data_IF_604397342036
#
_entry.id   IF_604397342036
#
_cell.length_a   1.000
_cell.length_b   1.000
_cell.length_c   1.000
_cell.angle_alpha   90.00
_cell.angle_beta   90.00
_cell.angle_gamma   90.00
#
_symmetry.space_group_name_H-M   'P 1'
#
loop_
_entity.id
_entity.type
_entity.pdbx_description
1 polymer ?
#
# COMPACT_ATOMS: atom_id res chain seq x y z
N UNK A 1 81.69 4.54 -42.23
CA UNK A 1 82.50 3.41 -41.32
C UNK A 1 81.65 2.42 -41.13
N UNK A 2 81.47 1.27 -41.25
CA UNK A 2 81.42 -0.32 -40.50
C UNK A 2 79.62 -0.44 -40.99
N UNK A 3 79.26 -1.07 -41.31
CA UNK A 3 78.42 -2.06 -41.27
C UNK A 3 78.46 -2.78 -39.83
N UNK A 4 77.04 -3.46 -39.61
CA UNK A 4 76.79 -4.64 -38.91
C UNK A 4 75.50 -4.78 -39.48
N UNK A 5 75.47 -6.39 -39.82
CA UNK A 5 74.58 -7.18 -39.96
C UNK A 5 73.13 -7.15 -39.36
N UNK A 6 72.46 -8.35 -39.52
CA UNK A 6 72.08 -9.37 -39.46
C UNK A 6 70.41 -9.77 -39.74
N UNK A 7 70.36 -10.81 -40.98
CA UNK A 7 69.07 -11.86 -40.39
C UNK A 7 67.61 -12.22 -40.57
N UNK A 8 66.74 -12.75 -40.55
CA UNK A 8 66.20 -13.44 -41.67
C UNK A 8 65.22 -13.84 -40.94
N UNK A 9 63.62 -14.01 -42.10
CA UNK A 9 62.95 -14.94 -42.45
C UNK A 9 62.27 -15.73 -41.54
N UNK A 10 60.60 -15.58 -41.37
CA UNK A 10 59.81 -16.66 -41.83
C UNK A 10 58.13 -15.96 -41.74
N UNK A 11 57.66 -16.15 -42.45
CA UNK A 11 56.05 -17.23 -42.34
C UNK A 11 55.62 -16.92 -41.49
N UNK A 12 54.34 -16.96 -41.58
CA UNK A 12 52.92 -17.66 -41.50
C UNK A 12 51.53 -17.35 -41.97
N UNK A 13 50.95 -17.93 -42.11
CA UNK A 13 49.58 -18.01 -42.79
C UNK A 13 48.42 -17.88 -41.39
N UNK A 14 47.94 -16.43 -42.86
CA UNK A 14 46.27 -15.81 -42.81
C UNK A 14 45.27 -17.20 -42.07
N UNK A 15 44.73 -17.19 -40.79
CA UNK A 15 43.98 -17.95 -40.55
C UNK A 15 42.63 -17.43 -39.97
N UNK A 16 41.81 -17.39 -41.07
CA UNK A 16 40.31 -16.98 -41.31
C UNK A 16 39.43 -17.25 -40.13
N UNK A 17 39.54 -16.74 -38.95
CA UNK A 17 38.85 -17.07 -37.83
C UNK A 17 37.28 -16.58 -38.10
N UNK A 18 36.40 -17.59 -38.36
CA UNK A 18 34.67 -16.98 -37.98
C UNK A 18 34.12 -16.57 -37.09
N UNK A 19 34.14 -15.25 -36.78
CA UNK A 19 33.27 -14.89 -35.44
C UNK A 19 31.56 -15.39 -35.60
N UNK A 20 31.90 -15.92 -34.28
CA UNK A 20 30.23 -16.08 -34.14
C UNK A 20 29.87 -14.74 -33.05
N UNK A 21 28.98 -14.08 -33.55
CA UNK A 21 28.35 -13.31 -32.02
C UNK A 21 28.06 -14.20 -31.01
N UNK A 22 28.32 -13.98 -30.11
CA UNK A 22 27.66 -14.04 -29.10
C UNK A 22 26.78 -13.70 -28.66
N UNK A 23 25.29 -14.61 -28.60
CA UNK A 23 24.31 -13.86 -27.96
C UNK A 23 23.93 -13.47 -26.74
N UNK A 24 24.54 -11.64 -26.31
CA UNK A 24 24.13 -11.32 -25.15
C UNK A 24 22.75 -11.72 -24.91
N UNK A 25 22.54 -13.09 -24.12
CA UNK A 25 21.13 -13.41 -23.30
C UNK A 25 21.21 -12.37 -22.23
N UNK A 26 20.53 -11.72 -22.72
CA UNK A 26 19.84 -10.33 -21.55
C UNK A 26 19.25 -11.32 -20.52
N UNK A 27 19.84 -11.45 -19.37
CA UNK A 27 19.34 -11.45 -18.09
C UNK A 27 18.22 -10.59 -17.73
N UNK A 28 16.91 -10.85 -18.36
CA UNK A 28 15.61 -10.10 -17.46
C UNK A 28 16.14 -10.16 -16.38
N UNK A 29 16.41 -8.76 -15.84
CA UNK A 29 15.62 -8.65 -14.49
C UNK A 29 15.05 -9.59 -13.69
N UNK A 30 15.10 -10.52 -12.47
CA UNK A 30 13.75 -11.11 -11.68
C UNK A 30 12.59 -10.19 -12.03
N UNK A 31 11.53 -10.42 -12.71
CA UNK A 31 10.44 -9.98 -12.94
C UNK A 31 10.06 -10.10 -10.94
N UNK A 32 10.78 -9.30 -9.95
CA UNK A 32 10.27 -9.31 -8.78
C UNK A 32 8.45 -8.52 -8.92
N UNK A 33 7.84 -9.39 -9.00
CA UNK A 33 5.97 -9.40 -8.95
C UNK A 33 6.38 -8.84 -7.83
N UNK A 34 6.36 -7.58 -7.63
CA UNK A 34 6.11 -6.90 -6.61
C UNK A 34 4.70 -6.63 -6.30
N UNK A 35 4.31 -7.59 -4.76
CA UNK A 35 3.05 -7.54 -4.50
C UNK A 35 2.36 -6.32 -4.56
N UNK A 36 1.83 -6.13 -5.80
CA UNK A 36 1.02 -4.67 -5.48
C UNK A 36 -0.02 -5.50 -5.21
N UNK A 37 0.09 -5.53 -3.67
CA UNK A 37 -1.24 -5.66 -2.75
C UNK A 37 -1.87 -3.97 -3.12
N UNK A 38 -2.43 -3.50 -4.11
CA UNK A 38 -3.19 -2.54 -3.99
C UNK A 38 -4.51 -2.65 -3.47
N UNK A 39 -4.25 -3.17 -2.36
CA UNK A 39 -5.85 -3.02 -1.17
C UNK A 39 -6.51 -1.83 -1.36
N UNK A 40 -7.67 -2.15 -2.57
CA UNK A 40 -8.50 -0.65 -2.71
C UNK A 40 -8.75 -0.30 -0.64
N UNK A 41 -8.53 0.57 -0.51
CA UNK A 41 -9.12 1.31 0.72
C UNK A 41 -10.38 1.12 0.76
N UNK A 42 -10.57 0.51 2.37
CA UNK A 42 -11.88 0.20 2.85
C UNK A 42 -12.30 0.74 4.01
N UNK A 43 -13.57 1.37 3.46
CA UNK A 43 -14.15 2.28 4.22
C UNK A 43 -14.23 1.67 5.53
N UNK A 44 -13.92 2.55 6.86
CA UNK A 44 -14.19 2.20 8.07
C UNK A 44 -15.11 3.17 9.35
N UNK A 45 -15.15 2.28 9.90
CA UNK A 45 -16.05 3.07 11.07
C UNK A 45 -15.18 4.55 11.80
N UNK A 46 -15.79 5.79 11.60
CA UNK A 46 -15.63 7.09 11.83
C UNK A 46 -14.54 8.33 10.58
N UNK A 47 -14.66 7.52 9.88
CA UNK A 47 -14.60 8.35 8.16
C UNK A 47 -14.98 9.30 8.29
N UNK A 48 -14.63 10.29 7.52
CA UNK A 48 -15.65 11.29 7.01
C UNK A 48 -15.10 11.19 5.30
N UNK A 49 -16.75 11.29 4.55
CA UNK A 49 -16.64 11.08 3.22
C UNK A 49 -17.25 11.96 2.60
N UNK A 50 -16.79 12.54 1.21
CA UNK A 50 -17.17 13.99 0.56
C UNK A 50 -18.05 13.49 -0.13
N UNK A 51 -19.09 13.48 -0.20
CA UNK A 51 -19.61 13.16 -1.48
C UNK A 51 -20.71 13.95 -2.18
N UNK A 52 -20.28 14.43 -3.65
CA UNK A 52 -20.94 15.07 -4.67
C UNK A 52 -21.09 14.74 -5.46
N UNK A 53 -22.30 15.28 -6.04
CA UNK A 53 -23.00 14.89 -7.51
C UNK A 53 -22.73 15.95 -8.42
N UNK A 54 -22.87 15.67 -9.82
CA UNK A 54 -22.18 16.79 -11.03
C UNK A 54 -23.47 17.59 -11.11
N UNK A 55 -23.03 18.68 -10.50
CA UNK A 55 -24.35 19.76 -11.43
C UNK A 55 -25.32 20.12 -10.24
N UNK A 56 -25.35 18.96 -9.18
CA UNK A 56 -26.41 18.79 -7.74
C UNK A 56 -25.80 19.29 -6.72
N UNK A 57 -25.30 20.54 -6.84
CA UNK A 57 -24.77 21.14 -5.21
C UNK A 57 -25.40 20.84 -4.44
N UNK A 58 -26.91 20.60 -3.83
CA UNK A 58 -27.77 20.45 -3.14
C UNK A 58 -27.72 19.26 -2.46
N UNK A 59 -27.28 18.44 -3.17
CA UNK A 59 -27.01 16.97 -3.00
C UNK A 59 -25.59 16.56 -2.37
N UNK A 60 -24.93 17.55 -2.67
CA UNK A 60 -23.49 17.53 -1.73
C UNK A 60 -23.40 17.22 -0.09
N UNK A 61 -22.90 16.31 -0.05
CA UNK A 61 -22.78 16.17 1.46
C UNK A 61 -21.10 15.33 2.21
N UNK A 62 -21.07 16.21 3.15
CA UNK A 62 -20.05 15.46 3.85
C UNK A 62 -20.52 14.78 5.13
N UNK A 63 -20.18 13.41 4.91
CA UNK A 63 -20.85 12.44 5.90
C UNK A 63 -20.02 11.93 6.81
N UNK A 64 -20.26 11.51 8.18
CA UNK A 64 -19.37 10.55 8.82
C UNK A 64 -19.80 9.51 8.96
N UNK A 65 -19.00 8.41 8.71
CA UNK A 65 -19.16 6.79 9.02
C UNK A 65 -19.19 6.28 10.47
N UNK A 66 -20.88 6.12 10.95
CA UNK A 66 -21.35 5.35 11.98
C UNK A 66 -20.43 4.24 12.39
N UNK A 67 -21.13 4.27 14.18
CA UNK A 67 -19.80 3.07 14.72
C UNK A 67 -20.59 1.76 14.35
N UNK A 68 -22.17 1.90 13.04
CA UNK A 68 -22.83 0.66 12.84
C UNK A 68 -22.12 0.50 11.55
N UNK A 69 -21.40 1.24 10.60
CA UNK A 69 -20.84 1.26 9.48
C UNK A 69 -21.56 1.94 8.45
N UNK A 70 -22.79 2.61 9.20
CA UNK A 70 -23.64 3.53 8.14
C UNK A 70 -23.17 5.00 8.10
N UNK A 71 -23.76 5.17 6.85
CA UNK A 71 -24.18 6.96 6.31
C UNK A 71 -25.76 6.86 6.27
N UNK A 72 -25.94 8.52 6.46
CA UNK A 72 -26.54 8.86 6.22
C UNK A 72 -26.78 9.68 4.65
N UNK A 73 -27.49 9.63 3.48
CA UNK A 73 -27.69 10.46 2.57
C UNK A 73 -29.02 10.55 2.03
N UNK A 74 -29.05 12.09 1.86
CA UNK A 74 -30.39 12.54 1.22
C UNK A 74 -31.24 11.51 0.05
N UNK A 75 -32.53 11.53 -0.04
CA UNK A 75 -33.58 10.57 -0.67
C UNK A 75 -33.45 9.17 -0.83
N UNK A 76 -31.94 9.26 -0.30
CA UNK A 76 -32.19 7.20 -0.19
C UNK A 76 -31.71 6.48 1.67
N UNK A 77 -31.49 7.85 2.05
CA UNK A 77 -31.85 7.58 3.83
C UNK A 77 -30.09 6.84 3.88
N UNK A 78 -30.64 6.04 5.15
CA UNK A 78 -28.94 5.11 5.68
C UNK A 78 -28.61 4.12 4.81
N UNK A 79 -27.10 3.69 4.36
CA UNK A 79 -26.65 3.06 3.60
C UNK A 79 -25.90 2.87 4.61
N UNK A 80 -24.90 0.96 4.32
CA UNK A 80 -24.21 0.86 4.62
C UNK A 80 -22.61 1.69 4.35
N UNK A 81 -21.89 2.21 4.75
CA UNK A 81 -20.09 2.12 4.10
C UNK A 81 -19.37 1.41 4.42
N UNK A 82 -19.36 1.28 5.79
CA UNK A 82 -18.40 0.45 6.65
C UNK A 82 -18.34 -0.98 5.96
N UNK A 83 -16.55 -1.33 5.55
CA UNK A 83 -16.35 -2.57 4.74
C UNK A 83 -16.86 -2.55 3.60
N UNK A 84 -16.89 -1.52 3.43
CA UNK A 84 -17.05 -1.52 1.25
C UNK A 84 -15.88 -0.55 0.89
N UNK A 85 -15.38 -0.96 -0.62
CA UNK A 85 -14.48 -0.04 -1.03
C UNK A 85 -15.43 1.47 -1.76
N UNK A 86 -14.60 2.58 -1.59
CA UNK A 86 -15.09 3.80 -2.39
C UNK A 86 -16.02 3.45 -3.90
N UNK A 87 -15.47 2.71 -4.24
CA UNK A 87 -15.80 2.07 -5.69
C UNK A 87 -17.84 1.51 -5.61
N UNK A 88 -17.52 0.24 -4.45
CA UNK A 88 -18.94 -0.07 -4.03
C UNK A 88 -19.84 0.77 -3.57
N UNK A 89 -19.57 1.77 -2.42
CA UNK A 89 -20.28 2.24 -1.80
C UNK A 89 -20.99 3.56 -3.14
N UNK A 90 -19.95 3.84 -4.00
CA UNK A 90 -20.55 5.17 -5.34
C UNK A 90 -21.56 4.16 -6.19
N UNK A 91 -21.25 3.07 -6.50
CA UNK A 91 -21.92 2.06 -6.85
C UNK A 91 -23.55 2.56 -6.80
N UNK A 92 -24.01 1.99 -5.43
CA UNK A 92 -24.82 1.48 -4.50
C UNK A 92 -26.01 2.94 -4.24
N UNK A 93 -25.02 4.19 -3.53
CA UNK A 93 -25.61 5.25 -4.13
C UNK A 93 -25.84 5.97 -5.08
N UNK A 94 -25.04 5.49 -6.47
CA UNK A 94 -25.58 5.80 -8.12
C UNK A 94 -27.00 5.01 -7.69
N UNK A 95 -27.28 3.66 -7.79
CA UNK A 95 -28.27 2.79 -7.86
C UNK A 95 -29.25 3.46 -7.44
N UNK A 96 -29.56 3.45 -5.90
CA UNK A 96 -30.75 3.97 -5.12
C UNK A 96 -31.01 5.71 -5.77
N UNK A 97 -30.00 6.17 -6.12
CA UNK A 97 -30.80 7.66 -6.44
C UNK A 97 -30.82 7.55 -8.01
N UNK A 98 -31.06 6.74 -8.40
CA UNK A 98 -31.85 6.33 -10.15
C UNK A 98 -33.06 6.84 -9.85
N UNK A 99 -33.97 6.64 -8.92
CA UNK A 99 -35.52 6.90 -8.72
C UNK A 99 -36.09 8.17 -8.95
N UNK A 100 -34.84 9.19 -8.10
CA UNK A 100 -34.92 10.71 -8.17
C UNK A 100 -33.76 11.58 -9.18
N UNK A 101 -32.94 10.93 -9.13
CA UNK A 101 -31.92 11.85 -10.09
C UNK A 101 -32.06 10.71 -11.66
N UNK A 102 -31.81 11.28 -12.91
CA UNK A 102 -31.68 10.82 -13.60
C UNK A 102 -30.20 10.72 -14.13
N UNK A 103 -29.55 9.55 -14.56
CA UNK A 103 -28.00 9.33 -14.69
C UNK A 103 -27.11 10.14 -13.49
N UNK A 104 -27.12 9.65 -12.54
CA UNK A 104 -26.01 10.86 -11.38
C UNK A 104 -25.04 10.38 -11.90
N UNK A 105 -24.27 11.61 -11.44
CA UNK A 105 -22.69 11.23 -12.12
C UNK A 105 -22.09 11.46 -10.38
N UNK A 106 -21.93 10.74 -9.69
CA UNK A 106 -21.52 11.76 -8.07
C UNK A 106 -19.93 10.76 -8.46
N UNK A 107 -19.05 11.69 -7.03
CA UNK A 107 -18.01 11.65 -6.51
C UNK A 107 -17.85 11.07 -5.29
N UNK A 108 -17.29 10.13 -4.93
CA UNK A 108 -17.17 10.22 -3.22
C UNK A 108 -15.45 9.84 -3.21
N UNK A 109 -15.20 10.82 -1.98
CA UNK A 109 -13.55 11.20 -1.69
C UNK A 109 -13.83 11.10 -0.43
N UNK A 110 -12.77 10.53 0.25
CA UNK A 110 -12.00 9.90 1.68
C UNK A 110 -11.77 11.33 2.15
N UNK A 111 -12.10 12.25 2.74
CA UNK A 111 -12.30 13.35 3.37
C UNK A 111 -10.85 13.28 4.64
N UNK A 112 -11.16 12.34 5.42
CA UNK A 112 -10.93 11.86 6.60
C UNK A 112 -10.35 10.18 6.72
N UNK A 113 -9.35 9.90 7.15
CA UNK A 113 -9.02 8.44 7.29
C UNK A 113 -8.85 8.52 8.59
N UNK A 114 -10.21 7.96 9.54
CA UNK A 114 -10.12 8.17 10.94
C UNK A 114 -10.00 6.46 11.25
N UNK A 115 -10.83 5.38 10.58
CA UNK A 115 -10.17 4.16 10.94
C UNK A 115 -9.18 3.43 10.75
N UNK A 116 -8.12 3.50 10.33
CA UNK A 116 -6.85 3.22 9.75
C UNK A 116 -5.93 3.84 10.74
N UNK A 117 -5.80 3.08 12.08
CA UNK A 117 -5.19 3.39 13.18
C UNK A 117 -4.69 1.73 13.49
N UNK A 118 -3.31 2.01 14.42
CA UNK A 118 -2.86 1.18 15.39
C UNK A 118 -2.81 1.73 16.48
N UNK A 119 -2.80 0.69 18.01
CA UNK A 119 -2.29 0.74 19.14
C UNK A 119 -0.77 0.02 19.25
N UNK A 120 -0.11 1.14 20.27
CA UNK A 120 1.36 0.27 20.52
C UNK A 120 1.61 0.63 21.70
N UNK A 121 1.83 -0.53 22.89
CA UNK A 121 1.41 -0.47 24.04
C UNK A 121 2.97 -0.82 24.57
N UNK A 122 3.09 -1.19 25.45
CA UNK A 122 4.08 -1.81 26.70
C UNK A 122 5.38 -1.12 26.67
N UNK A 123 6.48 -1.71 26.24
CA UNK A 123 7.86 -1.39 26.55
C UNK A 123 8.38 -0.35 25.33
N UNK A 124 7.96 0.54 24.96
CA UNK A 124 7.86 1.57 23.98
C UNK A 124 7.93 2.91 24.52
N UNK A 125 8.81 3.90 23.70
CA UNK A 125 9.21 5.06 24.68
C UNK A 125 7.91 5.64 24.37
N UNK A 126 7.05 5.99 23.50
CA UNK A 126 5.94 6.54 23.09
C UNK A 126 4.66 5.76 23.00
N UNK A 127 4.43 4.80 23.95
CA UNK A 127 2.95 4.29 24.11
C UNK A 127 2.02 4.81 23.64
N UNK A 128 0.88 4.73 22.93
CA UNK A 128 -0.10 5.69 22.03
C UNK A 128 -1.11 4.85 21.16
N UNK A 129 -2.04 5.65 20.92
CA UNK A 129 -3.17 5.02 19.58
C UNK A 129 -1.93 6.15 17.85
N UNK A 130 -2.03 5.80 17.21
CA UNK A 130 -1.76 6.51 15.56
C UNK A 130 -2.29 6.06 14.72
N UNK A 131 -2.63 7.29 14.10
CA UNK A 131 -3.44 7.34 12.69
C UNK A 131 -2.59 6.87 11.76
N UNK A 132 -2.87 6.11 10.91
CA UNK A 132 -2.51 6.06 9.97
C UNK A 132 -2.86 6.49 8.69
N UNK A 133 -2.06 6.99 7.81
CA UNK A 133 -2.51 7.21 6.55
C UNK A 133 -2.37 6.44 4.62
N UNK A 134 -1.19 5.30 5.36
CA UNK A 134 -0.95 4.58 4.21
C UNK A 134 -0.63 2.84 5.23
N UNK A 135 -0.36 1.98 4.13
CA UNK A 135 -0.09 0.55 5.11
C UNK A 135 1.28 0.67 5.40
N UNK A 136 1.77 0.48 7.06
CA UNK A 136 3.14 0.63 7.31
C UNK A 136 3.55 -1.01 7.47
N UNK A 137 4.61 -1.41 8.20
CA UNK A 137 5.21 -2.40 8.83
C UNK A 137 5.05 -2.39 10.18
N UNK A 138 6.00 -3.43 11.00
CA UNK A 138 5.67 -3.67 12.17
C UNK A 138 7.22 -2.33 12.57
N UNK A 139 8.52 -2.64 12.08
CA UNK A 139 9.06 -1.44 12.24
C UNK A 139 9.23 -0.27 11.95
N UNK A 140 8.39 0.06 11.06
CA UNK A 140 7.77 1.78 11.01
C UNK A 140 6.87 2.14 12.16
N UNK A 141 5.96 0.81 12.29
CA UNK A 141 4.89 1.32 13.67
C UNK A 141 5.57 1.13 15.40
N UNK A 142 6.33 0.83 15.28
CA UNK A 142 7.62 1.14 16.21
C UNK A 142 8.32 1.98 16.30
N UNK A 143 9.20 2.46 14.70
CA UNK A 143 9.66 3.71 15.08
C UNK A 143 8.66 5.33 15.02
N UNK A 144 7.74 4.89 14.56
CA UNK A 144 6.15 5.52 14.93
C UNK A 144 6.46 5.89 16.62
N UNK A 145 6.29 5.07 16.96
CA UNK A 145 6.17 4.91 18.78
C UNK A 145 7.85 5.31 19.29
N UNK A 146 8.24 5.78 18.26
CA UNK A 146 9.50 6.36 19.22
C UNK A 146 10.38 4.85 19.68
N UNK A 147 10.33 3.75 19.02
CA UNK A 147 11.06 2.66 19.24
C UNK A 147 10.77 1.77 20.68
N UNK A 148 11.87 0.58 21.26
CA UNK A 148 11.80 0.36 21.86
C UNK A 148 12.64 0.64 23.20
N UNK A 149 11.83 0.71 23.93
CA UNK A 149 12.74 1.30 25.56
C UNK A 149 13.74 0.35 25.86
N UNK A 150 14.82 0.85 26.43
CA UNK A 150 16.27 -0.38 26.85
C UNK A 150 15.33 -1.31 28.48
N UNK A 151 14.12 -1.40 28.46
CA UNK A 151 13.63 -2.52 29.16
C UNK A 151 12.90 -3.62 28.74
N UNK A 152 12.54 -3.20 27.14
CA UNK A 152 11.78 -4.02 26.46
C UNK A 152 12.62 -5.35 25.98
N UNK A 153 11.83 -6.37 25.90
CA UNK A 153 12.29 -7.71 25.23
C UNK A 153 12.17 -7.90 23.98
N UNK A 154 13.19 -7.80 23.37
CA UNK A 154 13.57 -7.74 21.85
C UNK A 154 12.70 -8.70 20.99
N UNK A 155 12.54 -10.17 21.56
CA UNK A 155 12.38 -11.01 21.44
C UNK A 155 10.66 -11.46 21.34
N UNK A 156 9.60 -10.40 22.52
CA UNK A 156 8.49 -10.95 22.82
C UNK A 156 7.65 -9.94 22.15
N UNK A 157 7.64 -9.45 21.04
CA UNK A 157 6.56 -8.75 20.45
C UNK A 157 5.38 -9.53 19.93
N UNK A 158 4.56 -9.03 20.25
CA UNK A 158 3.21 -9.64 19.61
C UNK A 158 2.44 -8.34 19.28
N UNK A 159 2.08 -8.85 17.87
CA UNK A 159 1.04 -8.28 16.69
C UNK A 159 -0.37 -8.85 17.46
N UNK A 160 -1.58 -8.29 17.60
CA UNK A 160 -2.99 -8.57 17.37
C UNK A 160 -3.18 -8.30 16.63
N UNK A 161 -3.97 -8.93 15.69
CA UNK A 161 -4.82 -8.26 14.57
C UNK A 161 -6.58 -9.19 14.51
N UNK A 162 -7.29 -7.91 15.26
CA UNK A 162 -8.56 -8.37 14.67
C UNK A 162 -9.47 -8.55 13.04
N UNK A 163 -9.35 -9.72 12.79
CA UNK A 163 -10.15 -10.49 11.96
C UNK A 163 -11.83 -10.26 12.47
N UNK A 164 -12.57 -10.54 11.41
CA UNK A 164 -14.05 -10.48 11.89
C UNK A 164 -14.87 -11.09 13.12
N UNK A 165 -13.89 -12.13 13.32
CA UNK A 165 -14.53 -13.65 14.02
C UNK A 165 -13.70 -13.94 15.03
N UNK A 166 -11.75 -13.20 15.33
CA UNK A 166 -11.15 -14.26 15.40
C UNK A 166 -9.74 -12.74 15.34
N UNK A 167 -9.25 -13.00 17.12
CA UNK A 167 -8.03 -12.19 16.63
C UNK A 167 -6.24 -13.37 16.58
N UNK A 168 -6.23 -12.64 15.68
CA UNK A 168 -4.82 -13.05 15.17
C UNK A 168 -3.30 -12.98 15.89
N UNK A 169 -3.19 -13.21 16.46
CA UNK A 169 -1.22 -13.13 17.00
C UNK A 169 -0.36 -13.39 16.68
N UNK A 170 0.65 -12.66 16.44
CA UNK A 170 1.76 -12.89 15.42
C UNK A 170 2.72 -12.49 16.15
N UNK A 171 4.20 -13.16 15.86
CA UNK A 171 4.84 -13.22 16.78
C UNK A 171 6.37 -12.50 16.14
N UNK A 172 6.74 -11.25 16.62
CA UNK A 172 7.94 -10.64 15.75
C UNK A 172 8.91 -10.34 16.47
N UNK A 173 9.77 -10.92 15.88
CA UNK A 173 11.16 -10.90 16.26
C UNK A 173 12.09 -9.87 15.63
N UNK A 174 12.61 -8.32 16.70
CA UNK A 174 12.59 -7.42 16.33
C UNK A 174 14.79 -7.60 16.17
N UNK A 175 15.33 -8.16 16.65
CA UNK A 175 16.59 -8.54 16.11
C UNK A 175 16.86 -9.16 15.38
N UNK A 176 16.15 -9.69 14.61
CA UNK A 176 16.16 -10.79 13.07
C UNK A 176 16.01 -9.22 11.95
N UNK A 177 15.79 -8.34 12.21
CA UNK A 177 15.43 -7.07 10.94
C UNK A 177 16.27 -5.53 11.88
N UNK A 178 16.23 -5.36 12.94
CA UNK A 178 17.09 -3.87 13.33
C UNK A 178 18.52 -4.40 13.44
#
# INVERSE_FOLDING_TARGET
>A
MKQLSTNLLLLMAATLILLHPEAFAAAQPPSDSGITDNQDYIIGHGDILNIHIWKDDALAKRVTVLPDGRIAFPLIGEITAGGKTVTQLRGEIEQGLKRFVPDPILNVEVEQVNSMLIYVIGKVNHPGRFLLNTNIDILQALSMAGGLNPFAEEEDIKVFRKLKNETRIFHFNYDAVA
#
